data_IF_929277577864
#
_entry.id   IF_929277577864
#
_cell.length_a   1.000
_cell.length_b   1.000
_cell.length_c   1.000
_cell.angle_alpha   90.00
_cell.angle_beta   90.00
_cell.angle_gamma   90.00
#
_symmetry.space_group_name_H-M   'P 1'
#
loop_
_entity.id
_entity.type
_entity.pdbx_description
1 polymer ?
#
# COMPACT_ATOMS: atom_id res chain seq x y z
N UNK A 1 1.80 23.79 13.95
CA UNK A 1 1.35 22.69 13.46
C UNK A 1 2.51 21.82 13.38
N UNK A 2 2.29 20.50 14.02
CA UNK A 2 3.30 19.53 14.27
C UNK A 2 2.53 18.00 13.86
N UNK A 3 2.15 17.21 13.44
CA UNK A 3 1.89 16.55 12.51
C UNK A 3 2.77 15.44 13.81
N UNK A 4 2.07 14.67 14.32
CA UNK A 4 2.70 13.25 15.38
C UNK A 4 1.96 12.14 14.32
N UNK A 5 2.55 11.96 13.16
CA UNK A 5 2.09 10.88 12.23
C UNK A 5 3.43 9.71 12.79
N UNK A 6 3.43 9.15 13.77
CA UNK A 6 4.96 8.04 14.17
C UNK A 6 4.60 7.06 13.63
N UNK A 7 3.98 6.83 12.56
CA UNK A 7 3.40 5.49 11.67
C UNK A 7 3.99 5.79 10.18
N UNK A 8 4.88 4.75 9.47
CA UNK A 8 5.04 4.52 8.52
C UNK A 8 4.84 3.44 7.96
N UNK A 9 3.96 3.69 7.00
CA UNK A 9 3.47 1.94 5.81
C UNK A 9 3.80 2.34 4.98
N UNK A 10 5.37 2.10 3.88
CA UNK A 10 5.89 2.26 3.01
C UNK A 10 4.90 1.71 1.97
N UNK A 11 4.26 2.39 1.34
CA UNK A 11 3.49 2.10 0.19
C UNK A 11 4.32 2.57 -1.86
N UNK A 12 4.21 1.46 -2.57
CA UNK A 12 4.52 2.02 -3.99
C UNK A 12 3.63 1.33 -4.61
N UNK A 13 3.09 2.06 -5.36
CA UNK A 13 2.06 2.27 -6.88
C UNK A 13 2.26 1.85 -8.34
N UNK A 14 1.63 1.33 -8.97
CA UNK A 14 2.02 1.22 -10.46
C UNK A 14 0.27 1.29 -11.17
N UNK A 15 0.26 2.04 -11.78
CA UNK A 15 -0.79 2.50 -13.02
C UNK A 15 -0.69 2.42 -14.05
N UNK A 16 -1.27 1.45 -15.38
CA UNK A 16 -1.41 1.69 -16.55
C UNK A 16 -1.94 0.37 -17.28
N UNK A 17 -2.99 1.18 -18.09
CA UNK A 17 -3.63 -0.19 -19.40
C UNK A 17 -4.54 -0.31 -18.51
N UNK A 18 -5.36 0.25 -17.63
CA UNK A 18 -6.83 -0.15 -17.08
C UNK A 18 -6.30 -0.89 -15.61
N UNK A 19 -5.19 -1.16 -14.97
CA UNK A 19 -4.94 -1.57 -14.23
C UNK A 19 -4.17 -0.47 -13.16
N UNK A 20 -4.11 -1.18 -11.47
CA UNK A 20 -2.97 -0.45 -10.18
C UNK A 20 -3.27 -1.77 -9.66
N UNK A 21 -1.99 -1.33 -9.17
CA UNK A 21 -1.18 -2.49 -8.39
C UNK A 21 -0.37 -1.43 -7.15
N UNK A 22 -0.77 -1.88 -5.93
CA UNK A 22 0.17 -1.45 -4.92
C UNK A 22 0.98 -2.67 -4.26
N UNK A 23 2.02 -2.31 -3.94
CA UNK A 23 2.87 -3.18 -3.34
C UNK A 23 3.15 -2.28 -1.45
N UNK A 24 3.10 -3.45 -0.87
CA UNK A 24 3.10 -2.68 0.74
C UNK A 24 4.71 -3.82 1.83
N UNK A 25 5.11 -2.97 2.43
CA UNK A 25 6.44 -4.12 2.65
C UNK A 25 5.73 -5.11 4.09
N UNK A 26 5.40 -5.07 4.29
CA UNK A 26 4.46 -5.73 5.61
C UNK A 26 2.86 -6.48 5.34
N UNK A 27 2.42 -5.26 4.46
CA UNK A 27 0.84 -5.20 4.78
C UNK A 27 0.31 -6.39 3.40
N UNK A 28 1.12 -7.10 2.18
CA UNK A 28 0.74 -7.69 1.24
C UNK A 28 0.47 -6.74 0.04
N UNK A 29 -0.28 -7.09 -0.99
CA UNK A 29 -0.29 -6.53 -2.09
C UNK A 29 -1.87 -6.28 -2.68
N UNK A 30 -2.39 -5.12 -3.43
CA UNK A 30 -3.38 -5.16 -3.80
C UNK A 30 -3.39 -4.47 -5.58
N UNK A 31 -4.27 -5.24 -6.09
CA UNK A 31 -4.48 -5.71 -7.66
C UNK A 31 -5.81 -4.76 -7.99
N UNK A 32 -6.31 -3.76 -8.66
CA UNK A 32 -7.21 -3.18 -8.88
C UNK A 32 -7.41 -3.27 -10.47
N UNK A 33 -8.46 -3.84 -11.15
CA UNK A 33 -9.04 -3.70 -12.32
C UNK A 33 -9.77 -2.21 -12.92
N UNK A 34 -9.37 -1.01 -12.84
CA UNK A 34 -9.72 0.41 -13.02
C UNK A 34 -10.77 0.61 -14.04
N UNK A 35 -10.57 -0.38 -15.23
CA UNK A 35 -11.62 -0.41 -16.26
C UNK A 35 -13.13 -1.15 -15.87
N UNK A 36 -13.12 -1.65 -15.07
CA UNK A 36 -14.01 -2.88 -14.63
C UNK A 36 -14.61 -2.23 -13.38
N UNK A 37 -13.39 -1.90 -12.17
CA UNK A 37 -13.76 -1.73 -11.19
C UNK A 37 -13.28 0.14 -10.67
N UNK A 38 -13.86 1.24 -11.44
CA UNK A 38 -13.08 2.29 -11.04
C UNK A 38 -13.00 2.87 -9.59
N UNK A 39 -14.03 2.06 -8.56
CA UNK A 39 -13.69 2.79 -7.20
C UNK A 39 -13.45 1.80 -6.34
N UNK A 40 -12.18 1.14 -7.06
CA UNK A 40 -11.15 0.28 -6.71
C UNK A 40 -12.09 -0.75 -5.45
N UNK A 41 -12.60 -1.41 -4.81
CA UNK A 41 -13.75 -2.15 -4.29
C UNK A 41 -13.04 -3.18 -3.99
N UNK A 42 -12.72 -4.02 -5.39
CA UNK A 42 -12.24 -5.74 -5.48
C UNK A 42 -10.71 -5.64 -5.27
N UNK A 43 -10.52 -6.22 -4.72
CA UNK A 43 -8.46 -6.63 -4.08
C UNK A 43 -8.86 -7.63 -4.98
N UNK A 44 -8.25 -7.74 -5.99
CA UNK A 44 -7.96 -8.84 -7.09
C UNK A 44 -6.43 -9.95 -6.89
N UNK A 45 -5.57 -9.40 -6.30
CA UNK A 45 -4.47 -9.85 -6.02
C UNK A 45 -4.21 -11.22 -5.37
N UNK A 46 -4.91 -11.75 -4.85
CA UNK A 46 -5.33 -12.88 -4.58
C UNK A 46 -5.82 -13.78 -5.48
N UNK A 47 -7.01 -13.51 -6.50
CA UNK A 47 -7.22 -14.53 -7.33
C UNK A 47 -6.31 -14.89 -8.69
N UNK A 48 -6.07 -16.08 -8.56
CA UNK A 48 -5.39 -16.59 -9.92
C UNK A 48 -5.49 -16.46 -10.80
N UNK A 49 -6.76 -16.17 -11.70
CA UNK A 49 -6.95 -15.63 -12.72
C UNK A 49 -6.22 -14.55 -12.97
N UNK A 50 -5.97 -13.77 -12.33
CA UNK A 50 -5.15 -12.34 -12.51
C UNK A 50 -3.50 -12.11 -11.91
N UNK A 51 -3.16 -13.73 -11.60
CA UNK A 51 -1.63 -13.36 -11.28
C UNK A 51 -1.04 -13.16 -11.97
N UNK A 52 -1.26 -13.68 -13.35
CA UNK A 52 -0.48 -13.09 -14.44
C UNK A 52 -0.20 -11.65 -15.12
N UNK A 53 -1.47 -10.53 -14.60
CA UNK A 53 -1.23 -9.12 -14.48
C UNK A 53 -0.37 -8.63 -13.23
N UNK A 54 -0.96 -9.32 -12.15
CA UNK A 54 0.07 -8.85 -10.94
C UNK A 54 1.35 -9.14 -11.02
N UNK A 55 1.80 -10.43 -11.61
CA UNK A 55 3.36 -10.66 -11.89
C UNK A 55 3.85 -9.38 -12.62
N UNK A 56 2.94 -8.99 -14.03
CA UNK A 56 3.57 -7.96 -14.46
C UNK A 56 3.80 -6.73 -14.24
N UNK A 57 2.76 -6.26 -13.47
CA UNK A 57 2.89 -5.07 -12.83
C UNK A 57 3.84 -5.08 -12.08
N UNK A 58 4.04 -6.36 -11.01
CA UNK A 58 5.10 -6.26 -9.55
C UNK A 58 6.31 -6.14 -10.82
N UNK A 59 6.68 -7.08 -11.74
CA UNK A 59 8.01 -6.47 -12.51
C UNK A 59 8.34 -4.99 -13.18
N UNK A 60 7.19 -4.44 -13.57
CA UNK A 60 7.39 -2.95 -13.79
C UNK A 60 7.84 -2.03 -12.71
N UNK A 61 7.14 -2.90 -11.87
CA UNK A 61 7.23 -1.66 -10.36
C UNK A 61 9.22 -1.71 -10.24
N UNK A 62 9.02 -3.26 -10.01
CA UNK A 62 10.51 -3.27 -9.00
C UNK A 62 11.31 -3.04 -9.98
N UNK A 63 11.40 -3.10 -11.50
CA UNK A 63 12.30 -1.99 -12.56
C UNK A 63 12.54 -0.90 -12.03
N UNK A 64 11.32 -0.21 -11.71
CA UNK A 64 11.43 1.23 -11.64
C UNK A 64 11.82 1.46 -10.40
N UNK A 65 11.36 1.05 -9.22
CA UNK A 65 12.19 0.91 -7.99
C UNK A 65 13.75 0.75 -8.11
N UNK A 66 14.43 -0.12 -9.03
CA UNK A 66 15.93 0.12 -8.95
C UNK A 66 16.54 0.89 -10.00
N UNK A 67 15.49 1.30 -10.96
CA UNK A 67 15.77 2.76 -12.07
C UNK A 67 16.01 3.84 -11.61
N UNK A 68 15.21 4.12 -9.92
CA UNK A 68 15.30 5.58 -8.90
C UNK A 68 16.02 4.95 -7.97
N UNK A 69 16.69 4.09 -7.43
CA UNK A 69 17.98 3.76 -6.37
C UNK A 69 16.38 3.83 -5.15
N UNK A 70 15.85 3.46 -5.76
CA UNK A 70 13.77 3.62 -4.87
C UNK A 70 14.68 2.52 -3.34
N UNK A 71 14.66 3.53 -2.15
CA UNK A 71 15.23 2.06 -0.35
C UNK A 71 13.73 1.60 -0.48
N UNK A 72 12.64 1.65 -1.29
CA UNK A 72 11.80 0.82 -0.57
C UNK A 72 11.73 -0.52 0.35
N UNK A 73 12.28 -1.45 -0.53
CA UNK A 73 12.83 -2.52 0.19
C UNK A 73 13.72 -2.59 1.79
N UNK A 74 13.98 -1.40 1.94
CA UNK A 74 15.08 -1.42 3.34
C UNK A 74 14.01 -0.14 4.20
N UNK A 75 12.58 -0.29 3.93
CA UNK A 75 11.92 0.24 4.48
C UNK A 75 11.68 -0.85 5.70
N UNK A 76 11.00 -0.59 6.82
CA UNK A 76 10.78 -1.04 7.82
C UNK A 76 9.50 -0.59 8.39
N UNK A 77 8.22 -1.28 8.27
CA UNK A 77 6.79 -0.84 8.94
C UNK A 77 7.01 -0.58 10.63
N UNK A 78 6.66 0.48 10.71
CA UNK A 78 6.95 0.95 12.48
C UNK A 78 5.32 -0.20 12.75
N UNK A 79 5.66 -0.80 14.02
CA UNK A 79 4.89 -1.22 14.57
C UNK A 79 3.76 -0.91 15.37
N UNK A 80 2.35 -1.17 15.83
CA UNK A 80 1.28 -0.72 16.85
C UNK A 80 1.64 -0.70 17.69
N UNK A 81 2.44 0.21 18.58
CA UNK A 81 2.68 0.17 19.74
C UNK A 81 1.53 -0.09 20.47
N UNK A 82 0.94 -1.36 20.93
CA UNK A 82 -0.49 -1.55 21.40
C UNK A 82 -0.79 -0.75 22.85
N UNK A 83 0.20 0.13 23.28
CA UNK A 83 0.70 1.30 24.48
C UNK A 83 -0.30 2.36 23.62
N UNK A 84 0.27 2.79 22.38
CA UNK A 84 0.10 4.00 22.02
C UNK A 84 -1.11 4.00 21.29
N UNK A 85 -2.04 2.73 20.56
CA UNK A 85 -3.37 2.30 20.39
C UNK A 85 -4.42 2.91 21.25
N UNK A 86 -4.24 2.35 22.44
CA UNK A 86 -4.95 3.03 23.84
C UNK A 86 -4.70 4.52 23.94
N UNK A 87 -3.96 5.20 23.70
CA UNK A 87 -3.93 6.42 24.03
C UNK A 87 -4.64 7.01 23.02
N UNK A 88 -4.27 6.62 21.44
CA UNK A 88 -4.99 7.88 20.71
C UNK A 88 -6.71 7.86 20.69
N UNK A 89 -7.06 6.49 21.27
CA UNK A 89 -8.63 6.20 21.26
C UNK A 89 -8.54 6.82 22.55
N UNK A 90 -8.07 7.76 22.98
CA UNK A 90 -8.42 8.08 24.31
C UNK A 90 -8.70 9.99 24.45
N UNK A 91 -7.77 10.37 23.74
CA UNK A 91 -8.09 11.53 22.63
C UNK A 91 -9.07 11.91 22.73
N UNK A 92 -9.91 12.85 23.31
CA UNK A 92 -11.26 13.11 23.06
C UNK A 92 -11.05 14.58 21.81
N UNK A 93 -9.87 14.68 20.82
CA UNK A 93 -9.47 15.65 19.98
C UNK A 93 -9.75 14.49 18.79
N UNK A 94 -9.88 13.16 19.07
CA UNK A 94 -9.22 12.54 17.72
C UNK A 94 -10.66 11.89 17.02
N UNK A 95 -10.99 13.00 15.83
CA UNK A 95 -12.08 12.55 14.85
C UNK A 95 -11.72 11.80 13.86
N UNK A 96 -12.02 10.77 13.60
CA UNK A 96 -11.90 9.85 12.20
C UNK A 96 -12.98 10.94 11.50
N UNK A 97 -12.24 11.82 10.05
CA UNK A 97 -13.42 12.15 9.05
C UNK A 97 -13.19 11.05 7.98
#
# INVERSE_FOLDING_TARGET
YYGKQTWVNPIRSIRGKGWKYNLYTDWGEELYHLDKDPEEIENLADDPKHAGMKRKLKKQLDRWIKENDDPFYSFTTTSLDPGEAKTILKDPDYKRE
#
